data_IF_607049851644
#
_entry.id   IF_607049851644
#
_cell.length_a   1.000
_cell.length_b   1.000
_cell.length_c   1.000
_cell.angle_alpha   90.00
_cell.angle_beta   90.00
_cell.angle_gamma   90.00
#
_symmetry.space_group_name_H-M   'P 1'
#
loop_
_entity.id
_entity.type
_entity.pdbx_description
1 polymer ?
#
# COMPACT_ATOMS: atom_id res chain seq x y z
N UNK A 1 -22.64 -18.47 8.85
CA UNK A 1 -21.76 -17.69 9.03
C UNK A 1 -21.90 -16.83 10.25
N UNK A 2 -21.24 -17.16 11.61
CA UNK A 2 -21.17 -16.43 12.70
C UNK A 2 -20.37 -15.26 12.36
N UNK A 3 -21.07 -14.14 12.66
CA UNK A 3 -20.28 -12.51 12.89
C UNK A 3 -19.66 -12.38 13.79
N UNK A 4 -18.16 -12.10 13.39
CA UNK A 4 -17.05 -11.76 14.97
C UNK A 4 -17.79 -11.06 15.46
N UNK A 5 -17.92 -11.22 16.86
CA UNK A 5 -18.50 -10.07 17.84
C UNK A 5 -17.44 -8.90 18.19
N UNK A 6 -16.13 -8.75 17.18
CA UNK A 6 -15.54 -7.58 17.54
C UNK A 6 -15.48 -6.52 15.99
N UNK A 7 -16.89 -7.25 15.51
CA UNK A 7 -17.12 -6.68 14.06
C UNK A 7 -17.29 -5.06 13.97
N UNK A 8 -17.98 -4.69 14.91
CA UNK A 8 -18.42 -3.58 15.39
C UNK A 8 -17.59 -2.66 16.01
N UNK A 9 -16.29 -3.18 16.96
CA UNK A 9 -15.66 -2.62 17.56
C UNK A 9 -14.61 -1.84 16.23
N UNK A 10 -14.57 -2.22 14.91
CA UNK A 10 -13.72 -2.08 13.98
C UNK A 10 -14.18 -0.95 13.45
N UNK A 11 -15.72 -0.88 12.82
CA UNK A 11 -16.31 -0.26 12.18
C UNK A 11 -16.99 1.27 13.35
N UNK A 12 -16.66 1.21 14.36
CA UNK A 12 -16.49 2.28 15.75
C UNK A 12 -15.08 2.59 15.01
N UNK A 13 -13.84 1.95 15.27
CA UNK A 13 -12.57 2.07 15.52
C UNK A 13 -12.36 3.49 13.24
N UNK A 14 -13.24 2.91 12.85
CA UNK A 14 -12.88 3.42 11.77
C UNK A 14 -14.02 4.88 11.52
N UNK A 15 -14.91 4.68 11.91
CA UNK A 15 -15.66 5.83 12.28
C UNK A 15 -14.73 7.17 13.20
N UNK A 16 -14.65 6.64 13.82
CA UNK A 16 -13.51 7.31 14.87
C UNK A 16 -12.57 7.74 14.05
N UNK A 17 -11.49 7.14 13.00
CA UNK A 17 -10.42 7.46 12.40
C UNK A 17 -11.05 8.56 11.70
N UNK A 18 -11.67 8.28 11.03
CA UNK A 18 -12.61 9.40 9.91
C UNK A 18 -13.13 10.88 10.41
N UNK A 19 -14.05 10.49 11.82
CA UNK A 19 -13.98 11.91 12.20
C UNK A 19 -13.01 12.43 12.88
N UNK A 20 -11.70 11.71 13.32
CA UNK A 20 -10.52 12.21 13.77
C UNK A 20 -9.73 12.77 12.60
N UNK A 21 -9.71 12.66 11.27
CA UNK A 21 -9.12 12.71 9.91
C UNK A 21 -9.82 13.82 9.72
N UNK A 22 -11.63 13.57 10.12
CA UNK A 22 -12.41 15.28 9.57
C UNK A 22 -12.10 16.56 10.68
N UNK A 23 -12.14 16.35 12.01
CA UNK A 23 -11.34 17.21 12.76
C UNK A 23 -10.28 17.63 12.53
N UNK A 24 -8.89 16.66 12.21
CA UNK A 24 -7.77 17.45 12.03
C UNK A 24 -7.52 18.06 11.21
N UNK A 25 -8.54 18.00 10.05
CA UNK A 25 -8.82 18.99 8.84
C UNK A 25 -9.41 20.23 8.96
N UNK A 26 -10.37 20.31 9.72
CA UNK A 26 -11.09 21.49 10.65
C UNK A 26 -10.19 22.61 11.05
N UNK A 27 -10.25 23.74 10.46
CA UNK A 27 -9.52 24.76 11.14
C UNK A 27 -9.69 24.88 12.71
N UNK A 28 -9.10 24.48 13.58
CA UNK A 28 -8.47 25.03 14.75
C UNK A 28 -8.30 26.03 15.47
N UNK A 29 -8.97 27.11 16.00
CA UNK A 29 -9.25 28.45 16.03
C UNK A 29 -7.75 29.11 16.58
N UNK A 30 -7.24 27.93 16.76
CA UNK A 30 -5.79 28.44 17.64
C UNK A 30 -4.72 28.37 16.75
N UNK A 31 -4.88 27.22 15.81
CA UNK A 31 -3.48 26.92 14.89
C UNK A 31 -3.56 27.98 13.79
N UNK A 32 -2.23 28.43 12.91
CA UNK A 32 -1.97 29.16 12.30
C UNK A 32 -2.53 29.14 11.04
N UNK A 33 -3.20 30.04 9.92
CA UNK A 33 -4.36 29.75 8.90
C UNK A 33 -3.52 28.61 7.79
N UNK A 34 -3.74 27.94 7.44
CA UNK A 34 -3.09 27.00 6.64
C UNK A 34 -3.13 27.94 5.20
N UNK A 35 -2.20 27.65 4.28
CA UNK A 35 -2.07 27.72 3.11
C UNK A 35 -1.85 26.36 2.23
N UNK A 36 -2.91 26.16 1.46
CA UNK A 36 -3.13 24.89 0.64
C UNK A 36 -2.17 25.47 -0.70
N UNK A 37 -2.18 26.81 -0.99
CA UNK A 37 -2.14 27.08 -2.31
C UNK A 37 0.05 26.92 -2.49
N UNK A 38 0.53 26.88 -0.61
CA UNK A 38 1.96 26.39 -0.58
C UNK A 38 1.94 24.77 -1.25
N UNK A 39 1.22 24.32 -0.97
CA UNK A 39 1.64 22.57 -1.45
C UNK A 39 1.93 22.50 -3.09
N UNK A 40 0.90 23.60 -3.73
CA UNK A 40 1.22 23.23 -5.32
C UNK A 40 2.16 23.71 -5.97
N UNK A 41 3.30 24.66 -4.76
CA UNK A 41 4.40 25.62 -5.32
C UNK A 41 5.59 24.68 -5.04
N UNK A 42 5.28 24.14 -4.15
CA UNK A 42 6.55 23.04 -3.55
C UNK A 42 6.72 21.67 -4.45
N UNK A 43 7.95 21.58 -5.24
CA UNK A 43 8.26 20.50 -6.08
C UNK A 43 8.58 19.54 -5.10
N UNK A 44 9.04 19.56 -4.15
CA UNK A 44 9.11 18.20 -2.81
C UNK A 44 8.09 17.57 -2.88
N UNK A 45 6.94 18.73 -1.80
CA UNK A 45 5.53 18.08 -1.67
C UNK A 45 5.29 17.28 -3.11
N UNK A 46 5.08 17.80 -4.37
CA UNK A 46 4.44 17.33 -5.33
C UNK A 46 4.74 16.19 -5.87
N UNK A 47 6.23 16.01 -5.71
CA UNK A 47 6.93 14.90 -5.73
C UNK A 47 6.85 13.85 -5.11
N UNK A 48 6.67 13.84 -4.27
CA UNK A 48 6.48 12.51 -2.66
C UNK A 48 4.59 12.55 -3.17
N UNK A 49 3.87 13.45 -3.22
CA UNK A 49 2.78 13.16 -3.28
C UNK A 49 2.29 12.16 -4.87
N UNK A 50 2.95 12.51 -5.92
CA UNK A 50 2.54 11.39 -7.11
C UNK A 50 3.73 10.34 -7.08
N UNK A 51 4.93 10.35 -6.52
CA UNK A 51 5.38 9.53 -6.07
C UNK A 51 4.79 8.12 -5.67
N UNK A 52 4.33 9.02 -3.95
CA UNK A 52 3.55 7.67 -3.34
C UNK A 52 2.45 7.48 -3.51
N UNK A 53 1.61 8.30 -4.27
CA UNK A 53 0.47 8.37 -5.01
C UNK A 53 0.37 7.46 -6.17
N UNK A 54 1.54 6.75 -6.69
CA UNK A 54 1.65 5.64 -7.66
C UNK A 54 1.80 4.76 -7.04
N UNK A 55 2.09 4.40 -5.33
CA UNK A 55 2.06 3.06 -4.48
C UNK A 55 0.68 2.72 -4.41
N UNK A 56 -0.14 3.46 -4.35
CA UNK A 56 -1.26 2.83 -4.14
C UNK A 56 -1.96 1.79 -4.94
N UNK A 57 -1.62 2.35 -6.16
CA UNK A 57 -2.23 1.30 -7.35
C UNK A 57 -1.30 -0.50 -7.58
N UNK A 58 0.06 -0.30 -6.94
CA UNK A 58 0.52 -1.78 -6.68
C UNK A 58 0.07 -2.37 -5.61
N UNK A 59 -0.16 -1.27 -4.46
CA UNK A 59 -0.52 -1.97 -2.93
C UNK A 59 -2.01 -2.28 -3.08
N UNK A 60 -3.00 -1.71 -3.65
CA UNK A 60 -4.21 -2.09 -3.75
C UNK A 60 -4.36 -3.51 -4.47
N UNK A 61 -3.28 -3.25 -5.88
CA UNK A 61 -3.21 -4.48 -6.55
C UNK A 61 -3.10 -5.56 -5.56
N UNK A 62 -1.92 -5.63 -4.85
CA UNK A 62 -1.36 -7.02 -3.52
C UNK A 62 -2.65 -7.01 -2.84
N UNK A 63 -3.02 -5.82 -2.15
CA UNK A 63 -4.51 -6.26 -1.38
C UNK A 63 -5.22 -6.86 -1.53
N UNK A 64 -5.99 -6.29 -2.84
CA UNK A 64 -7.07 -7.61 -3.63
C UNK A 64 -6.74 -8.97 -4.35
N UNK A 65 -5.39 -9.16 -4.58
CA UNK A 65 -5.27 -10.43 -4.77
C UNK A 65 -5.21 -11.21 -3.71
N UNK A 66 -4.49 -10.98 -2.32
CA UNK A 66 -4.51 -11.35 -1.06
C UNK A 66 -6.04 -11.56 -0.82
N UNK A 67 -7.09 -10.57 -0.47
CA UNK A 67 -7.87 -10.42 -0.23
C UNK A 67 -9.00 -12.11 -1.04
N UNK A 68 -8.80 -11.88 -2.45
CA UNK A 68 -9.28 -12.92 -3.56
C UNK A 68 -8.73 -14.49 -3.41
N UNK A 69 -7.68 -14.37 -2.96
CA UNK A 69 -7.23 -15.56 -2.07
C UNK A 69 -7.60 -16.23 -0.78
N UNK A 70 -8.04 -15.11 -0.18
CA UNK A 70 -8.59 -15.68 1.20
C UNK A 70 -9.92 -15.62 1.03
N UNK A 71 -10.87 -15.68 0.64
CA UNK A 71 -12.52 -15.63 0.35
C UNK A 71 -12.74 -14.39 0.88
N UNK A 72 -12.27 -12.85 1.19
CA UNK A 72 -12.39 -11.36 1.83
C UNK A 72 -13.31 -10.90 0.97
N UNK A 73 -14.59 -10.59 1.60
CA UNK A 73 -15.51 -9.02 0.90
C UNK A 73 -14.47 -8.18 0.21
N UNK A 74 -13.31 -8.16 -0.09
CA UNK A 74 -12.81 -7.00 -0.38
C UNK A 74 -12.87 -5.68 -0.95
N UNK A 75 -14.25 -5.65 -1.76
CA UNK A 75 -14.47 -4.13 -1.83
C UNK A 75 -15.14 -3.67 -0.71
N UNK A 76 -15.15 -4.05 0.61
CA UNK A 76 -15.96 -3.98 1.80
C UNK A 76 -15.12 -3.34 2.81
N UNK A 77 -13.40 -3.65 2.38
CA UNK A 77 -12.48 -3.54 3.43
C UNK A 77 -11.42 -3.22 2.32
N UNK A 78 -11.28 -2.85 1.28
CA UNK A 78 -9.98 -2.11 0.26
C UNK A 78 -10.89 -0.71 0.25
N UNK A 79 -11.57 -0.80 -0.48
CA UNK A 79 -12.31 0.29 -0.64
C UNK A 79 -12.38 1.50 0.64
N UNK A 80 -13.23 1.06 1.50
CA UNK A 80 -13.15 2.52 2.23
C UNK A 80 -11.77 2.78 3.15
N UNK A 81 -11.15 1.38 3.01
CA UNK A 81 -9.52 1.92 3.88
C UNK A 81 -8.33 2.51 3.20
N UNK A 82 -8.77 2.30 1.91
CA UNK A 82 -7.99 3.17 0.64
C UNK A 82 -8.49 4.68 0.81
N UNK A 83 -9.34 4.59 1.28
CA UNK A 83 -10.35 6.34 1.44
C UNK A 83 -9.82 7.17 2.77
N UNK A 84 -9.43 5.81 3.96
CA UNK A 84 -9.07 6.38 5.32
C UNK A 84 -7.63 6.26 5.62
N UNK A 85 -6.71 5.68 4.41
CA UNK A 85 -5.45 5.79 4.88
C UNK A 85 -4.88 4.26 5.87
N UNK A 86 -3.81 3.98 5.71
CA UNK A 86 -3.37 3.03 6.37
C UNK A 86 -3.91 2.31 7.95
N UNK A 87 -4.09 3.16 8.43
CA UNK A 87 -4.85 2.28 9.82
C UNK A 87 -6.40 1.40 9.78
N UNK A 88 -6.79 2.47 8.73
CA UNK A 88 -7.46 0.88 7.79
C UNK A 88 -6.88 0.01 7.39
N UNK A 89 -6.37 0.08 6.13
CA UNK A 89 -5.79 -1.08 6.27
C UNK A 89 -4.60 -2.07 6.54
N UNK A 90 -4.14 -1.31 8.00
CA UNK A 90 -3.64 -2.48 9.40
C UNK A 90 -4.44 -3.00 9.86
N UNK A 91 -6.48 -2.65 9.61
CA UNK A 91 -7.37 -3.80 10.33
C UNK A 91 -7.73 -4.84 9.31
N UNK A 92 -7.68 -4.71 7.67
CA UNK A 92 -7.38 -5.45 7.08
C UNK A 92 -6.42 -6.17 7.09
N UNK A 93 -4.94 -6.21 7.64
CA UNK A 93 -3.81 -7.22 7.84
C UNK A 93 -4.41 -8.05 9.20
N UNK A 94 -4.63 -7.29 9.96
CA UNK A 94 -5.08 -7.68 11.56
C UNK A 94 -6.18 -9.22 11.01
N UNK A 95 -7.14 -8.86 10.18
CA UNK A 95 -8.61 -9.71 10.14
C UNK A 95 -7.88 -11.04 8.64
N UNK A 96 -6.38 -10.59 8.60
CA UNK A 96 -6.05 -11.95 7.45
C UNK A 96 -6.12 -13.03 7.64
N UNK A 97 -7.23 -14.18 7.22
CA UNK A 97 -6.79 -15.71 7.43
C UNK A 97 -5.61 -15.92 7.77
N UNK A 98 -5.02 -17.17 8.53
CA UNK A 98 -3.55 -17.63 8.53
C UNK A 98 -3.43 -17.78 7.09
N UNK A 99 -4.10 -18.30 6.55
CA UNK A 99 -3.69 -19.36 5.26
C UNK A 99 -4.35 -18.86 4.11
N UNK A 100 -3.81 -19.08 3.11
CA UNK A 100 -5.17 -19.18 1.63
C UNK A 100 -5.54 -20.14 1.62
N UNK A 101 -6.98 -19.86 0.93
CA UNK A 101 -8.16 -21.03 1.59
C UNK A 101 -8.58 -20.84 -0.05
N UNK A 102 -8.23 -20.24 -1.27
CA UNK A 102 -7.88 -20.79 -2.36
C UNK A 102 -7.16 -20.57 -3.34
N UNK A 103 -6.94 -21.40 -4.11
CA UNK A 103 -5.31 -21.17 -5.05
C UNK A 103 -6.25 -20.81 -6.17
N UNK A 104 -6.09 -19.69 -6.69
CA UNK A 104 -7.00 -18.43 -7.43
C UNK A 104 -5.33 -18.31 -8.59
N UNK A 105 -5.97 -17.78 -9.50
CA UNK A 105 -5.21 -16.94 -10.51
C UNK A 105 -5.13 -15.82 -10.22
N UNK A 106 -3.79 -14.92 -10.22
CA UNK A 106 -3.58 -13.51 -9.71
C UNK A 106 -4.57 -13.05 -11.01
N UNK A 107 -5.27 -11.72 -10.53
CA UNK A 107 -6.10 -11.01 -11.14
C UNK A 107 -5.43 -10.39 -12.72
N UNK A 108 -5.62 -10.65 -13.94
CA UNK A 108 -5.04 -10.85 -15.25
C UNK A 108 -4.13 -9.50 -15.19
N UNK A 109 -5.09 -8.14 -14.74
CA UNK A 109 -4.18 -6.83 -14.84
C UNK A 109 -3.16 -7.09 -14.24
N UNK A 110 -2.95 -7.31 -13.08
CA UNK A 110 -2.28 -7.68 -12.35
C UNK A 110 -0.51 -8.34 -12.97
N UNK A 111 -1.37 -9.00 -13.66
CA UNK A 111 0.07 -10.14 -14.47
C UNK A 111 0.61 -9.51 -15.46
N UNK A 112 -0.03 -8.22 -15.85
CA UNK A 112 0.21 -7.24 -17.16
C UNK A 112 1.70 -6.79 -16.74
N UNK A 113 3.04 -7.40 -16.73
CA UNK A 113 4.53 -6.49 -16.82
C UNK A 113 4.52 -5.49 -17.43
N UNK A 114 3.65 -5.46 -18.33
CA UNK A 114 4.20 -3.96 -19.13
C UNK A 114 3.41 -2.64 -18.42
N UNK A 115 2.01 -3.30 -17.66
CA UNK A 115 1.78 -2.07 -17.10
C UNK A 115 2.80 -1.14 -15.50
N UNK A 116 3.24 -2.63 -15.85
CA UNK A 116 4.44 -1.99 -13.95
C UNK A 116 5.51 -1.52 -14.38
N UNK A 117 5.95 -1.59 -15.86
CA UNK A 117 7.19 -0.63 -16.75
C UNK A 117 6.97 0.64 -17.12
N UNK A 118 5.42 0.58 -17.22
CA UNK A 118 4.64 2.21 -17.36
C UNK A 118 4.73 2.97 -16.13
N UNK A 119 4.46 2.15 -14.70
CA UNK A 119 4.90 3.00 -13.75
C UNK A 119 5.79 3.04 -12.91
N UNK A 120 6.94 2.22 -13.48
CA UNK A 120 8.21 2.65 -13.05
C UNK A 120 9.13 3.43 -14.09
N UNK A 121 8.99 3.81 -14.74
CA UNK A 121 8.84 4.73 -16.05
C UNK A 121 8.17 6.19 -15.18
N UNK A 122 6.75 6.35 -15.10
CA UNK A 122 6.63 7.23 -14.41
C UNK A 122 6.70 7.62 -13.60
N UNK A 123 7.42 6.68 -12.30
CA UNK A 123 8.08 7.30 -11.45
C UNK A 123 9.62 8.10 -11.70
N UNK A 124 10.05 7.13 -12.41
CA UNK A 124 11.72 7.58 -12.51
C UNK A 124 11.07 9.15 -13.30
N UNK A 125 10.71 9.18 -14.48
CA UNK A 125 10.09 10.81 -15.12
C UNK A 125 9.38 11.69 -14.17
N UNK A 126 8.80 11.89 -13.02
CA UNK A 126 8.31 11.93 -11.59
C UNK A 126 9.76 12.59 -10.60
N UNK A 127 10.50 11.91 -10.77
CA UNK A 127 11.71 11.90 -9.49
C UNK A 127 12.66 12.80 -10.61
N UNK A 128 12.61 12.29 -12.06
CA UNK A 128 13.63 13.31 -12.85
C UNK A 128 13.09 14.97 -12.76
N UNK A 129 12.06 15.03 -12.88
CA UNK A 129 11.40 16.23 -13.01
C UNK A 129 11.00 17.21 -11.76
N UNK A 130 10.69 16.53 -10.35
CA UNK A 130 10.28 17.24 -9.28
C UNK A 130 11.63 17.42 -8.20
N UNK A 131 12.11 16.10 -8.32
CA UNK A 131 13.27 15.94 -7.46
C UNK A 131 14.32 17.36 -7.40
N UNK A 132 14.97 17.68 -8.65
CA UNK A 132 16.01 18.49 -8.78
C UNK A 132 15.63 20.11 -8.86
N UNK A 133 14.41 20.19 -8.28
CA UNK A 133 13.54 21.55 -8.43
C UNK A 133 12.75 21.69 -6.97
N UNK A 134 13.09 21.02 -6.12
CA UNK A 134 12.58 20.93 -4.69
C UNK A 134 13.50 22.01 -4.07
N UNK A 135 13.54 22.20 -2.65
CA UNK A 135 14.37 22.49 -0.92
C UNK A 135 14.15 22.06 -0.47
N UNK A 136 15.07 21.54 0.37
CA UNK A 136 14.34 21.19 1.88
C UNK A 136 14.07 22.65 2.59
N UNK A 137 14.62 23.95 2.80
CA UNK A 137 14.04 25.00 3.28
C UNK A 137 12.48 24.86 3.15
N UNK A 138 12.10 25.17 1.75
CA UNK A 138 11.24 25.48 1.13
C UNK A 138 10.03 24.45 1.59
N UNK A 139 10.40 23.29 1.56
CA UNK A 139 9.76 21.53 2.25
C UNK A 139 9.30 22.01 4.03
N UNK A 140 10.13 22.19 4.48
CA UNK A 140 10.33 22.83 5.94
C UNK A 140 9.23 23.46 6.06
N UNK A 141 9.39 24.72 5.43
CA UNK A 141 8.18 25.92 5.39
C UNK A 141 6.70 25.37 5.18
N UNK A 142 6.84 24.87 4.28
CA UNK A 142 5.40 24.30 4.32
C UNK A 142 5.20 23.43 4.59
N UNK A 143 6.01 22.32 5.06
CA UNK A 143 5.25 21.78 6.49
C UNK A 143 4.77 22.53 7.56
N UNK A 144 5.57 23.17 7.55
CA UNK A 144 5.26 24.29 9.01
C UNK A 144 3.70 25.37 9.17
N UNK A 145 3.78 25.41 7.85
CA UNK A 145 2.18 25.93 7.52
C UNK A 145 1.09 25.29 6.93
N UNK A 146 1.15 24.04 7.32
CA UNK A 146 0.39 22.78 6.64
C UNK A 146 0.77 21.48 7.29
N UNK A 147 0.26 21.62 8.17
CA UNK A 147 0.13 20.53 9.48
C UNK A 147 -0.55 18.94 8.85
N UNK A 148 -1.47 19.12 8.05
CA UNK A 148 -2.55 17.81 7.17
C UNK A 148 -1.08 17.29 6.83
N UNK A 149 0.28 17.75 5.68
CA UNK A 149 1.58 17.10 5.57
C UNK A 149 2.28 16.15 6.20
N UNK A 150 2.28 16.27 7.53
CA UNK A 150 3.29 15.80 8.68
C UNK A 150 2.00 14.21 8.60
N UNK A 151 0.65 14.04 8.42
CA UNK A 151 0.36 13.18 8.17
C UNK A 151 0.03 12.26 7.18
N UNK A 152 0.03 12.83 6.11
CA UNK A 152 0.61 12.41 4.76
C UNK A 152 1.84 12.15 4.66
N UNK A 153 2.79 12.27 4.96
CA UNK A 153 3.86 11.68 5.20
C UNK A 153 3.97 10.20 6.24
N UNK A 154 3.59 10.27 7.18
CA UNK A 154 2.89 9.41 8.43
C UNK A 154 2.68 8.21 7.13
N UNK A 155 1.55 8.44 6.71
CA UNK A 155 0.52 7.82 5.54
C UNK A 155 1.28 6.78 5.07
N UNK A 156 2.54 7.64 4.17
CA UNK A 156 3.19 6.98 3.69
C UNK A 156 4.05 6.11 3.85
N UNK A 157 5.04 6.84 4.80
CA UNK A 157 5.97 6.01 5.49
C UNK A 157 5.26 4.67 6.14
N UNK A 158 4.12 4.46 6.92
CA UNK A 158 3.46 3.27 6.77
C UNK A 158 3.07 2.64 5.75
N UNK A 159 2.54 3.18 4.91
CA UNK A 159 2.03 2.24 3.31
C UNK A 159 3.18 1.88 3.03
N UNK A 160 4.48 2.28 3.24
CA UNK A 160 5.36 1.70 3.12
C UNK A 160 6.56 0.25 3.41
N UNK A 161 5.59 0.37 5.21
CA UNK A 161 5.75 -1.07 5.95
C UNK A 161 5.03 -1.85 5.83
N UNK A 162 3.39 -1.55 5.23
CA UNK A 162 2.86 -2.46 5.08
C UNK A 162 2.81 -3.16 3.70
N UNK A 163 3.24 -2.83 2.77
CA UNK A 163 3.55 -3.31 1.43
C UNK A 163 4.47 -4.47 1.65
N UNK A 164 5.44 -4.78 2.83
CA UNK A 164 6.53 -5.65 2.54
C UNK A 164 6.08 -6.72 2.93
N UNK A 165 5.16 -7.40 3.69
CA UNK A 165 4.67 -8.40 4.06
C UNK A 165 3.58 -8.78 2.95
N UNK A 166 3.15 -7.84 1.91
CA UNK A 166 2.48 -8.28 0.85
C UNK A 166 3.14 -8.60 -0.04
N UNK A 167 4.60 -8.27 -0.46
CA UNK A 167 5.43 -8.23 -1.22
C UNK A 167 6.09 -9.40 -1.15
N UNK A 168 6.04 -10.25 0.05
CA UNK A 168 6.85 -10.58 0.31
C UNK A 168 5.66 -12.47 0.71
N UNK A 169 4.55 -12.21 0.83
CA UNK A 169 4.20 -13.50 0.54
C UNK A 169 3.13 -13.42 -0.95
N UNK A 170 3.73 -12.68 -2.14
CA UNK A 170 3.51 -13.05 -3.57
C UNK A 170 4.95 -13.20 -3.64
N UNK A 171 6.05 -12.87 -3.54
CA UNK A 171 7.42 -12.90 -4.09
C UNK A 171 7.37 -14.89 -3.33
N UNK A 172 7.08 -15.44 -1.97
CA UNK A 172 6.72 -16.59 -1.93
C UNK A 172 5.81 -17.64 -2.62
N UNK A 173 4.57 -16.80 -3.00
CA UNK A 173 3.79 -18.01 -3.84
C UNK A 173 4.40 -17.82 -5.29
N UNK A 174 4.96 -17.04 -5.69
CA UNK A 174 5.80 -17.70 -6.78
C UNK A 174 7.06 -18.39 -6.89
N UNK A 175 7.37 -18.73 -6.06
CA UNK A 175 8.45 -19.51 -5.54
C UNK A 175 10.02 -19.00 -5.55
N UNK A 176 9.94 -17.42 -5.44
CA UNK A 176 11.24 -16.62 -5.70
C UNK A 176 12.45 -16.81 -4.47
N UNK A 177 13.33 -17.49 -4.21
CA UNK A 177 14.38 -17.60 -3.64
C UNK A 177 14.87 -16.98 -2.35
N UNK A 178 14.62 -17.73 -1.18
CA UNK A 178 15.07 -16.71 0.13
C UNK A 178 15.87 -15.49 -0.01
N UNK A 179 16.77 -15.56 -0.59
CA UNK A 179 17.99 -14.45 -0.79
C UNK A 179 17.64 -13.43 -1.61
N UNK A 180 16.91 -14.31 -2.95
CA UNK A 180 16.15 -12.77 -3.49
C UNK A 180 14.86 -11.93 -2.92
N UNK A 181 14.31 -13.24 -2.36
CA UNK A 181 13.48 -11.94 -1.44
C UNK A 181 13.88 -10.89 -0.79
N UNK A 182 14.97 -11.50 0.15
CA UNK A 182 15.61 -10.18 0.88
C UNK A 182 16.16 -9.20 0.08
N UNK A 183 16.59 -9.54 -0.98
CA UNK A 183 17.16 -8.46 -1.41
C UNK A 183 15.87 -7.20 -2.30
N UNK A 184 14.60 -8.16 -2.78
CA UNK A 184 13.81 -7.53 -3.06
C UNK A 184 13.01 -6.46 -2.13
N UNK A 185 12.95 -7.17 -0.89
CA UNK A 185 12.36 -6.52 0.33
C UNK A 185 12.63 -5.47 0.52
N UNK A 186 14.85 -5.00 0.55
CA UNK A 186 15.47 -4.32 0.83
C UNK A 186 15.19 -3.37 -0.08
N UNK A 187 15.48 -3.51 -1.43
CA UNK A 187 14.94 -2.58 -2.06
C UNK A 187 13.46 -2.01 -2.31
N UNK A 188 12.64 -2.51 -2.10
CA UNK A 188 11.11 -2.46 -1.99
C UNK A 188 11.24 -1.18 -0.89
N UNK A 189 11.81 -1.61 0.44
CA UNK A 189 11.66 -0.61 1.73
C UNK A 189 12.71 0.71 1.28
N UNK A 190 13.89 0.96 0.66
CA UNK A 190 15.03 1.98 0.25
C UNK A 190 14.26 2.52 -0.66
N UNK A 191 13.41 2.07 -1.76
CA UNK A 191 13.19 2.84 -2.97
C UNK A 191 11.90 3.05 -3.24
N UNK A 192 11.10 2.33 -2.19
CA UNK A 192 9.77 2.55 -2.04
C UNK A 192 8.48 1.98 -3.22
N UNK A 193 7.54 3.29 -4.15
CA UNK A 193 6.96 2.55 -4.97
C UNK A 193 7.75 2.06 -6.42
N UNK A 194 9.38 3.02 -6.21
CA UNK A 194 10.22 2.17 -7.70
C UNK A 194 10.36 0.92 -7.23
N UNK A 195 10.86 0.52 -6.30
CA UNK A 195 11.39 -0.90 -6.23
C UNK A 195 10.25 -1.88 -6.20
N UNK A 196 9.01 -1.52 -6.01
CA UNK A 196 7.50 -2.35 -5.91
C UNK A 196 7.42 -2.10 -6.88
N UNK A 197 6.79 -1.37 -8.02
CA UNK A 197 7.06 -1.31 -9.50
C UNK A 197 8.06 -2.30 -10.05
N UNK A 198 9.39 -2.30 -9.69
CA UNK A 198 10.65 -2.94 -10.64
C UNK A 198 10.48 -4.68 -10.50
N UNK A 199 10.24 -4.75 -9.23
CA UNK A 199 9.50 -6.14 -8.18
C UNK A 199 8.61 -6.53 -9.42
N UNK A 200 7.23 -6.02 -9.38
CA UNK A 200 6.16 -6.13 -10.05
C UNK A 200 6.34 -6.82 -11.43
N UNK A 201 7.20 -5.71 -12.12
CA UNK A 201 7.65 -5.65 -13.90
C UNK A 201 8.22 -6.81 -14.27
N UNK A 202 9.18 -7.51 -13.20
CA UNK A 202 10.33 -8.30 -13.38
C UNK A 202 9.81 -10.21 -12.12
N UNK A 203 9.05 -9.97 -11.96
CA UNK A 203 8.61 -10.87 -11.22
C UNK A 203 8.02 -12.35 -12.07
N UNK A 204 8.91 -13.74 -11.48
CA UNK A 204 8.29 -14.83 -11.97
C UNK A 204 6.91 -14.65 -12.23
N UNK A 205 6.45 -15.54 -13.33
CA UNK A 205 5.03 -15.95 -13.30
C UNK A 205 4.99 -17.13 -12.37
N UNK A 206 3.51 -17.35 -11.63
CA UNK A 206 2.81 -18.15 -10.59
C UNK A 206 3.49 -19.38 -11.44
N UNK A 207 4.30 -20.38 -10.20
CA UNK A 207 5.14 -21.06 -10.06
C UNK A 207 4.18 -22.23 -10.06
N UNK A 208 4.51 -23.61 -11.03
CA UNK A 208 3.47 -24.90 -11.43
C UNK A 208 3.21 -25.98 -10.95
N UNK A 209 4.32 -25.72 -9.21
CA UNK A 209 4.51 -26.42 -7.98
C UNK A 209 3.76 -26.51 -7.20
N UNK A 210 2.99 -25.24 -6.90
CA UNK A 210 2.60 -25.31 -5.20
C UNK A 210 0.95 -26.18 -5.70
N UNK A 211 1.35 -27.16 -6.01
CA UNK A 211 0.33 -28.31 -6.04
C UNK A 211 0.52 -29.55 -4.39
N UNK A 212 -0.75 -29.80 -3.65
CA UNK A 212 -0.98 -30.19 -2.77
C UNK A 212 -0.59 -31.10 -2.56
N UNK A 213 0.18 -31.25 -1.18
CA UNK A 213 0.27 -32.84 -0.45
C UNK A 213 -0.92 -33.59 -0.80
N UNK A 214 -1.22 -34.29 -1.26
CA UNK A 214 -2.24 -35.38 -1.86
C UNK A 214 -3.54 -35.82 0.08
N UNK A 215 -4.13 -35.21 0.17
CA UNK A 215 -4.96 -35.78 1.40
C UNK A 215 -4.41 -37.30 1.64
N UNK A 216 -3.34 -37.58 2.50
CA UNK A 216 -3.59 -39.17 2.87
C UNK A 216 -4.95 -40.14 3.50
N UNK A 217 -5.40 -40.43 2.37
CA UNK A 217 -6.43 -41.24 2.68
C UNK A 217 -6.08 -42.32 4.29
N UNK A 218 -7.05 -41.35 5.64
CA UNK A 218 -7.08 -42.78 6.27
C UNK A 218 -7.17 -44.27 5.94
N UNK A 219 -6.53 -45.01 6.24
CA UNK A 219 -7.27 -46.47 6.35
C UNK A 219 -7.91 -46.38 7.64
N UNK A 220 -9.05 -47.63 7.27
CA UNK A 220 -10.46 -47.60 7.83
C UNK A 220 -9.96 -48.72 8.76
#
# INVERSE_FOLDING_TARGET
MRRSPIAWLYWLLFVVCLLLVIALNLPWPSLPPQDPSALLRDNWFLWGFNYFGILLMPLAGLVIDDALRRKMRWPFYVVPMFVVGILALSVYMARRPAGDLTKRETPRLLELRWLWWILCAAVILIGAFFLPRGSLPELVDTMSRNLGLAFMWLDIALNQIVVLPLAQADMQRRGVAAQAQTYWLIAILLTGPLGLCAYMATRPGVAAGFRTPTAQTEPA
#
